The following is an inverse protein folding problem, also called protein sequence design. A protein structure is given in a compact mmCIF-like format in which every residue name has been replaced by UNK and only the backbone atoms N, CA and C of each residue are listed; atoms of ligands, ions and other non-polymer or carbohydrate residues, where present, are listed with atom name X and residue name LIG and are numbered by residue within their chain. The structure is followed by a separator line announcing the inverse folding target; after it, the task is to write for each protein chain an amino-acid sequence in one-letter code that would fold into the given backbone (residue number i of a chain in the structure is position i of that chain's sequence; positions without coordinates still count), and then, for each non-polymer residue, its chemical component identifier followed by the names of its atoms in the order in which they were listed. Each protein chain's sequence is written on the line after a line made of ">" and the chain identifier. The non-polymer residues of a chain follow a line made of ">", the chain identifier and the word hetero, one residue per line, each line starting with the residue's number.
data_IF_765898036037
#
_entry.id   IF_765898036037
#
_cell.length_a   1.000
_cell.length_b   1.000
_cell.length_c   1.000
_cell.angle_alpha   90.00
_cell.angle_beta   90.00
_cell.angle_gamma   90.00
#
_symmetry.space_group_name_H-M   'P 1'
#
loop_
_entity.id
_entity.type
_entity.pdbx_description
1 polymer ?
#
# COMPACT_ATOMS: atom_id res chain seq x y z
N UNK A 1 14.31 -24.42 3.07
CA UNK A 1 12.30 -24.36 3.19
C UNK A 1 11.46 -23.91 2.39
N UNK A 2 11.16 -22.71 1.41
CA UNK A 2 10.57 -22.83 0.68
C UNK A 2 9.83 -23.89 -0.07
N UNK A 3 10.56 -24.89 -0.77
CA UNK A 3 9.42 -25.36 -1.09
C UNK A 3 8.55 -26.07 -0.92
N UNK A 4 9.01 -26.28 0.56
CA UNK A 4 7.75 -27.05 1.47
C UNK A 4 6.53 -26.61 1.63
N UNK A 5 6.89 -25.32 1.55
CA UNK A 5 5.15 -24.46 1.96
C UNK A 5 4.67 -24.56 3.60
N UNK A 6 5.13 -24.60 4.00
CA UNK A 6 4.95 -24.76 5.52
C UNK A 6 3.96 -23.47 6.14
N UNK A 7 2.78 -24.28 6.71
CA UNK A 7 1.72 -22.96 7.17
C UNK A 7 2.28 -22.28 8.24
N UNK A 8 2.81 -23.08 9.36
CA UNK A 8 3.48 -21.89 10.23
C UNK A 8 4.82 -21.00 9.65
N UNK A 9 4.98 -21.31 8.59
CA UNK A 9 6.33 -20.41 7.80
C UNK A 9 5.59 -19.42 7.13
N UNK A 10 4.34 -19.07 6.71
CA UNK A 10 3.55 -17.89 6.51
C UNK A 10 3.19 -16.65 7.43
N UNK A 11 3.38 -15.10 6.78
CA UNK A 11 3.01 -14.28 8.12
C UNK A 11 1.69 -14.26 8.38
N UNK A 12 1.65 -13.85 9.45
CA UNK A 12 0.62 -13.68 10.00
C UNK A 12 0.67 -12.44 10.78
N UNK A 13 -1.00 -11.78 10.35
CA UNK A 13 -1.73 -10.65 10.78
C UNK A 13 -2.82 -10.98 11.96
N UNK A 14 -3.49 -10.36 13.07
CA UNK A 14 -3.87 -10.60 13.85
C UNK A 14 -5.01 -9.81 13.69
N UNK A 15 -6.45 -9.76 13.20
CA UNK A 15 -7.63 -9.21 12.98
C UNK A 15 -8.13 -9.50 14.03
N UNK A 16 -8.48 -8.22 15.59
CA UNK A 16 -9.06 -8.33 16.75
C UNK A 16 -10.33 -7.67 16.65
N UNK A 17 -11.66 -8.28 16.43
CA UNK A 17 -12.40 -8.39 16.39
C UNK A 17 -13.24 -7.53 17.85
N UNK A 18 -13.64 -6.31 18.13
CA UNK A 18 -13.91 -5.66 19.45
C UNK A 18 -15.57 -4.77 19.11
N UNK A 19 -15.90 -4.39 20.11
CA UNK A 19 -17.11 -3.80 20.41
C UNK A 19 -16.50 -2.20 19.84
N UNK A 20 -17.98 -1.53 19.88
CA UNK A 20 -17.48 -0.32 19.39
C UNK A 20 -16.68 0.66 20.41
N UNK A 21 -16.80 0.52 21.68
CA UNK A 21 -16.03 1.18 22.63
C UNK A 21 -14.64 0.95 23.10
N UNK A 22 -14.91 -0.45 22.50
CA UNK A 22 -13.78 -1.66 23.06
C UNK A 22 -12.15 -1.62 22.66
N UNK A 23 -11.77 -0.48 21.58
CA UNK A 23 -10.59 -0.47 20.95
C UNK A 23 -9.82 0.07 22.07
N UNK A 24 -10.11 1.19 23.15
CA UNK A 24 -9.21 1.23 24.78
C UNK A 24 -9.79 0.14 25.51
N UNK A 25 -8.98 0.07 27.43
CA UNK A 25 -9.85 -0.69 27.94
C UNK A 25 -9.53 -2.10 27.74
N UNK A 26 -9.30 -2.88 26.89
CA UNK A 26 -9.90 -4.06 26.50
C UNK A 26 -8.58 -4.82 27.07
N UNK A 27 -9.45 -5.75 28.16
CA UNK A 27 -8.42 -7.39 28.44
C UNK A 27 -7.53 -8.18 27.25
N UNK A 28 -8.98 -8.00 26.34
CA UNK A 28 -8.74 -8.76 25.41
C UNK A 28 -7.94 -8.79 24.59
N UNK A 29 -8.33 -7.83 24.08
CA UNK A 29 -7.73 -6.65 23.00
C UNK A 29 -5.57 -6.82 23.62
N UNK A 30 -5.47 -6.63 24.51
CA UNK A 30 -4.09 -6.31 25.51
C UNK A 30 -3.63 -7.59 24.86
N UNK A 31 -4.35 -8.82 25.61
CA UNK A 31 -3.87 -10.26 25.52
C UNK A 31 -3.74 -10.56 23.93
N UNK A 32 -4.25 -10.19 23.03
CA UNK A 32 -4.42 -10.46 21.55
C UNK A 32 -2.73 -9.80 21.23
N UNK A 33 -2.39 -8.36 21.78
CA UNK A 33 -1.25 -7.21 21.46
C UNK A 33 -0.16 -8.45 22.29
N UNK A 34 -0.53 -8.80 23.14
CA UNK A 34 0.83 -9.71 24.01
C UNK A 34 1.44 -11.13 23.46
N UNK A 35 0.57 -11.89 22.88
CA UNK A 35 0.30 -12.57 22.12
C UNK A 35 1.12 -12.47 20.41
N UNK A 36 0.97 -11.32 19.72
CA UNK A 36 1.65 -10.84 18.91
C UNK A 36 2.93 -10.74 18.53
N UNK A 37 2.92 -9.84 19.77
CA UNK A 37 4.31 -9.30 20.12
C UNK A 37 5.76 -10.16 20.23
N UNK A 38 5.39 -11.46 20.54
CA UNK A 38 5.93 -12.75 20.83
C UNK A 38 6.38 -13.84 19.53
N UNK A 39 5.22 -13.65 18.72
CA UNK A 39 4.83 -13.95 17.06
C UNK A 39 5.56 -13.10 16.34
N UNK A 40 5.68 -11.89 16.46
CA UNK A 40 6.55 -10.84 15.88
C UNK A 40 5.57 -10.37 14.66
N UNK A 41 4.02 -10.80 14.95
CA UNK A 41 2.71 -10.44 14.33
C UNK A 41 2.47 -9.28 14.37
N UNK A 42 1.86 -8.32 13.32
CA UNK A 42 1.11 -7.07 13.62
C UNK A 42 -0.25 -7.38 13.98
N UNK A 43 -1.29 -6.19 14.40
CA UNK A 43 -2.60 -6.50 15.07
C UNK A 43 -3.43 -5.21 14.44
N UNK A 44 -4.39 -5.56 14.30
CA UNK A 44 -5.54 -4.84 13.76
C UNK A 44 -6.61 -4.84 14.26
N UNK A 45 -7.21 -3.92 15.38
CA UNK A 45 -8.08 -3.51 15.94
C UNK A 45 -9.25 -3.19 15.04
N UNK A 46 -10.68 -3.78 15.01
CA UNK A 46 -11.85 -3.35 14.59
C UNK A 46 -13.35 -3.67 14.76
N UNK A 47 -14.12 -2.61 14.85
CA UNK A 47 -15.42 -3.21 14.94
C UNK A 47 -15.91 -3.77 13.39
N UNK A 48 -16.03 -5.32 13.62
CA UNK A 48 -16.73 -6.00 12.44
C UNK A 48 -18.30 -5.32 11.87
N UNK A 49 -18.85 -4.98 13.63
CA UNK A 49 -20.67 -4.42 13.22
C UNK A 49 -20.67 -3.44 12.46
N UNK A 50 -19.78 -2.34 12.91
CA UNK A 50 -19.64 -1.00 12.86
C UNK A 50 -19.00 -0.88 11.40
N UNK A 51 -18.14 -1.75 10.97
CA UNK A 51 -17.89 -2.11 9.34
C UNK A 51 -18.83 -2.10 8.23
N UNK A 52 -19.68 -3.45 8.96
CA UNK A 52 -20.84 -3.83 8.25
C UNK A 52 -21.71 -2.65 7.34
N UNK A 53 -22.02 -2.00 8.77
CA UNK A 53 -22.95 -0.94 8.53
C UNK A 53 -22.34 0.33 7.71
N UNK A 54 -21.12 0.49 7.66
CA UNK A 54 -20.61 1.26 7.03
C UNK A 54 -20.70 1.00 5.42
N UNK A 55 -20.33 -0.57 5.32
CA UNK A 55 -20.33 -0.85 4.04
C UNK A 55 -21.63 -0.82 3.32
N UNK A 56 -22.67 -0.61 4.08
CA UNK A 56 -24.07 -0.59 3.43
C UNK A 56 -24.41 1.33 2.87
N UNK A 57 -23.79 2.13 3.06
CA UNK A 57 -24.09 3.46 3.33
C UNK A 57 -23.09 3.69 1.61
N UNK A 58 -23.80 4.73 1.28
CA UNK A 58 -23.28 5.67 0.38
C UNK A 58 -21.87 6.56 0.51
N UNK A 59 -21.16 7.45 -0.41
CA UNK A 59 -19.94 7.71 -0.42
C UNK A 59 -20.28 8.87 0.77
N UNK A 60 -21.42 9.58 0.40
CA UNK A 60 -21.59 10.37 1.33
C UNK A 60 -22.33 10.69 2.54
N UNK A 61 -23.02 9.63 2.80
CA UNK A 61 -23.69 9.50 4.24
C UNK A 61 -22.24 8.63 4.83
N UNK A 62 -21.36 7.66 4.28
CA UNK A 62 -20.26 7.38 4.83
C UNK A 62 -19.57 8.03 5.53
N UNK A 63 -19.17 9.03 4.87
CA UNK A 63 -18.25 10.57 5.12
C UNK A 63 -18.86 11.15 6.61
N UNK A 64 -20.17 11.13 6.38
CA UNK A 64 -20.74 12.07 7.75
C UNK A 64 -20.90 10.82 8.89
N UNK A 65 -20.98 9.80 8.55
CA UNK A 65 -20.75 8.61 10.25
C UNK A 65 -19.55 8.25 10.12
N UNK A 66 -18.58 8.46 9.41
CA UNK A 66 -17.02 8.70 9.57
C UNK A 66 -16.66 9.36 10.69
N UNK A 67 -17.31 11.23 9.89
CA UNK A 67 -16.95 12.33 11.11
C UNK A 67 -17.71 12.24 12.52
N UNK A 68 -18.96 11.32 12.76
CA UNK A 68 -19.70 11.34 13.64
C UNK A 68 -19.01 11.00 14.92
N UNK A 69 -17.98 9.08 14.25
CA UNK A 69 -17.54 8.53 15.01
C UNK A 69 -16.03 9.42 15.17
N UNK A 70 -15.68 10.32 14.95
CA UNK A 70 -14.44 10.95 14.97
C UNK A 70 -13.40 9.93 14.43
N UNK A 71 -13.94 9.15 13.28
CA UNK A 71 -12.65 8.23 12.37
C UNK A 71 -12.68 8.80 10.93
N UNK A 72 -11.20 9.20 10.85
CA UNK A 72 -10.40 9.77 8.93
C UNK A 72 -10.98 8.72 8.06
N UNK A 73 -10.84 7.47 8.42
CA UNK A 73 -11.15 6.02 7.68
C UNK A 73 -12.10 5.13 8.06
N UNK A 74 -12.65 4.37 7.51
CA UNK A 74 -12.80 2.84 7.62
C UNK A 74 -11.82 1.79 8.42
N UNK A 75 -12.36 0.80 9.24
CA UNK A 75 -11.11 0.28 9.97
C UNK A 75 -11.15 -0.95 8.97
N UNK A 76 -12.06 -1.13 8.03
CA UNK A 76 -11.36 -2.08 6.79
C UNK A 76 -10.30 -1.59 6.08
N UNK A 77 -10.18 -0.64 5.78
CA UNK A 77 -9.15 0.16 4.84
C UNK A 77 -7.76 -0.09 6.28
N UNK A 78 -7.69 -0.10 6.59
CA UNK A 78 -6.91 -0.13 7.47
C UNK A 78 -5.96 -2.06 7.65
N UNK A 79 -7.32 -3.01 7.52
CA UNK A 79 -7.12 -4.31 7.58
C UNK A 79 -6.09 -4.48 5.81
N UNK A 80 -6.72 -3.83 4.72
CA UNK A 80 -6.37 -4.01 3.69
C UNK A 80 -4.70 -3.64 3.45
N UNK A 81 -4.43 -2.05 4.49
CA UNK A 81 -3.11 -1.91 4.29
C UNK A 81 -2.20 -2.82 4.74
N UNK A 82 -2.76 -3.64 6.08
CA UNK A 82 -1.81 -4.25 6.93
C UNK A 82 -1.52 -5.53 5.74
N UNK A 83 -3.13 -5.99 5.74
CA UNK A 83 -2.51 -7.42 4.66
C UNK A 83 -1.68 -7.43 3.42
N UNK A 84 -1.74 -6.05 2.95
CA UNK A 84 -0.57 -5.28 1.44
C UNK A 84 0.50 -5.55 2.15
N UNK A 85 0.92 -5.24 3.02
CA UNK A 85 2.37 -5.41 3.82
C UNK A 85 2.68 -6.56 4.31
N UNK A 86 1.88 -7.14 4.90
CA UNK A 86 2.00 -9.04 5.39
C UNK A 86 2.73 -9.19 4.29
N UNK A 87 2.24 -9.50 3.10
CA UNK A 87 1.97 -9.85 1.64
C UNK A 87 3.38 -9.52 1.19
N UNK A 88 4.31 -8.46 1.20
CA UNK A 88 5.45 -8.06 1.06
C UNK A 88 5.43 -7.14 -0.05
N UNK A 89 3.93 -6.51 -0.05
CA UNK A 89 3.11 -5.58 -1.32
C UNK A 89 4.25 -4.11 -1.08
N UNK A 90 4.14 -3.52 -2.04
CA UNK A 90 4.36 -1.99 -2.14
C UNK A 90 3.38 -1.34 -3.57
N UNK A 91 3.20 0.10 -3.31
CA UNK A 91 2.80 0.59 -4.62
C UNK A 91 3.53 1.61 -5.54
N UNK A 92 3.75 1.51 -6.76
CA UNK A 92 3.92 3.03 -7.51
C UNK A 92 2.99 3.07 -8.53
N UNK A 93 3.56 4.39 -9.03
CA UNK A 93 2.68 5.08 -9.70
C UNK A 93 2.79 5.14 -11.19
N UNK A 94 1.98 5.51 -12.09
CA UNK A 94 2.16 6.15 -13.60
C UNK A 94 1.05 6.63 -13.40
N UNK A 95 1.50 8.57 -14.00
CA UNK A 95 0.86 9.29 -13.56
C UNK A 95 1.16 10.18 -15.43
N UNK A 96 -0.01 10.57 -15.98
CA UNK A 96 -0.83 11.23 -17.17
C UNK A 96 -1.82 11.59 -17.13
N UNK A 97 -1.70 12.62 -18.12
CA UNK A 97 -2.87 13.74 -18.19
C UNK A 97 -4.55 12.68 -18.55
N UNK A 98 -4.25 11.22 -19.16
CA UNK A 98 -5.40 10.61 -19.16
C UNK A 98 -5.62 9.83 -17.81
N UNK A 99 -5.00 9.36 -17.57
CA UNK A 99 -4.66 7.83 -16.42
C UNK A 99 -3.64 8.36 -15.12
N UNK A 100 -4.39 8.38 -14.38
CA UNK A 100 -3.29 8.17 -13.14
C UNK A 100 -3.81 6.56 -12.27
N UNK A 101 -2.52 6.10 -12.13
CA UNK A 101 -2.48 4.63 -11.98
C UNK A 101 -1.78 3.70 -10.93
N UNK A 102 -2.16 3.08 -9.83
CA UNK A 102 -1.61 2.49 -8.52
C UNK A 102 -0.76 1.30 -9.82
N UNK A 103 0.05 0.45 -9.02
CA UNK A 103 0.86 -0.74 -9.47
C UNK A 103 0.70 -1.51 -8.58
N UNK A 104 0.62 -2.99 -8.20
CA UNK A 104 0.97 -3.55 -7.28
C UNK A 104 2.69 -4.22 -7.64
N UNK A 105 4.15 -3.99 -6.75
CA UNK A 105 5.04 -4.77 -6.97
C UNK A 105 4.97 -5.07 -5.50
N UNK A 106 5.99 -6.36 -5.31
CA UNK A 106 6.83 -6.31 -4.66
C UNK A 106 8.12 -6.06 -3.65
N UNK A 107 8.03 -5.45 -2.45
CA UNK A 107 9.28 -4.80 -2.11
C UNK A 107 10.86 -5.21 -2.82
N UNK A 108 11.27 -4.55 -3.10
CA UNK A 108 12.77 -4.76 -3.47
C UNK A 108 12.75 -4.99 -5.03
N UNK A 109 11.66 -4.95 -5.71
CA UNK A 109 11.61 -5.35 -7.36
C UNK A 109 12.24 -3.71 -7.86
N UNK A 110 13.06 -4.61 -8.67
CA UNK A 110 14.14 -3.54 -9.81
C UNK A 110 13.08 -2.73 -10.87
N UNK A 111 13.16 -1.45 -11.44
CA UNK A 111 12.85 -0.75 -12.69
C UNK A 111 11.99 -1.46 -13.52
N UNK A 112 13.06 -2.59 -14.09
CA UNK A 112 12.85 -3.62 -15.22
C UNK A 112 11.46 -4.26 -15.08
N UNK A 113 11.52 -5.50 -13.35
CA UNK A 113 10.32 -5.92 -12.78
C UNK A 113 9.48 -4.93 -12.89
N UNK A 114 9.26 -4.15 -12.11
CA UNK A 114 8.23 -3.22 -12.19
C UNK A 114 7.33 -3.05 -13.08
N UNK A 115 8.63 -2.84 -14.31
CA UNK A 115 7.76 -2.06 -15.97
C UNK A 115 6.96 -3.28 -16.61
N UNK A 116 7.69 -3.95 -16.11
CA UNK A 116 7.11 -6.03 -16.51
C UNK A 116 5.53 -5.75 -16.45
N UNK A 117 5.32 -5.25 -14.88
CA UNK A 117 3.51 -5.39 -14.67
C UNK A 117 3.04 -4.77 -15.31
N UNK A 118 3.53 -3.55 -16.13
CA UNK A 118 2.94 -2.91 -16.86
C UNK A 118 2.58 -3.78 -17.87
N UNK A 119 3.58 -4.16 -18.68
CA UNK A 119 3.50 -5.08 -20.07
C UNK A 119 4.83 -5.54 -19.95
N UNK A 120 4.45 -7.04 -20.31
CA UNK A 120 5.67 -8.10 -20.19
C UNK A 120 7.27 -7.63 -21.25
N UNK A 121 6.64 -7.12 -22.10
CA UNK A 121 7.54 -6.46 -22.97
C UNK A 121 8.12 -5.14 -22.75
N UNK A 122 7.63 -4.21 -21.36
CA UNK A 122 8.81 -3.24 -20.92
C UNK A 122 10.04 -3.29 -20.42
N UNK A 123 9.69 -4.74 -19.76
CA UNK A 123 10.96 -5.35 -19.09
C UNK A 123 12.06 -5.91 -19.82
N UNK A 124 11.58 -6.67 -21.04
CA UNK A 124 12.63 -6.68 -22.14
C UNK A 124 13.46 -5.49 -22.82
N UNK A 125 12.41 -4.90 -23.38
CA UNK A 125 12.79 -3.57 -23.85
C UNK A 125 13.58 -2.43 -22.79
N UNK A 126 13.64 -2.72 -21.58
CA UNK A 126 13.45 -1.49 -20.90
C UNK A 126 15.58 -0.77 -20.67
N UNK A 127 15.19 0.17 -20.83
CA UNK A 127 16.12 1.16 -21.23
C UNK A 127 16.28 1.74 -20.05
N UNK A 128 15.66 2.84 -19.57
CA UNK A 128 15.25 3.65 -17.88
C UNK A 128 14.27 3.77 -17.29
N UNK A 129 13.93 4.55 -16.06
CA UNK A 129 12.80 4.59 -15.49
C UNK A 129 12.76 6.33 -15.32
N UNK A 130 12.41 7.16 -15.56
CA UNK A 130 11.98 8.19 -15.07
C UNK A 130 11.27 8.44 -13.68
N UNK A 131 11.35 8.74 -12.57
CA UNK A 131 11.58 8.51 -11.21
C UNK A 131 11.19 9.63 -10.28
N UNK A 132 10.25 9.66 -10.01
CA UNK A 132 9.82 10.60 -8.67
C UNK A 132 9.09 10.41 -7.47
N UNK A 133 9.51 10.89 -6.16
CA UNK A 133 8.70 10.24 -5.03
C UNK A 133 7.94 10.80 -5.13
N UNK A 134 6.60 10.49 -4.54
CA UNK A 134 4.96 11.30 -4.21
C UNK A 134 5.12 12.06 -3.70
N UNK A 135 5.93 12.78 -2.41
CA UNK A 135 6.18 13.85 -2.17
C UNK A 135 6.56 14.83 -2.94
N UNK A 136 7.58 14.62 -3.36
CA UNK A 136 8.16 15.04 -4.25
C UNK A 136 7.73 15.90 -5.81
N UNK A 137 6.45 15.02 -6.25
CA UNK A 137 5.50 14.79 -7.21
C UNK A 137 4.50 15.90 -6.71
N UNK A 138 3.62 15.47 -6.04
CA UNK A 138 3.05 16.72 -5.27
C UNK A 138 3.10 18.14 -4.71
N UNK A 139 4.65 18.37 -4.21
CA UNK A 139 5.39 19.43 -3.81
C UNK A 139 5.34 20.25 -5.36
N UNK A 140 5.78 19.40 -6.20
CA UNK A 140 5.53 20.00 -7.35
C UNK A 140 5.03 20.29 -8.26
N UNK A 141 3.75 20.38 -8.16
CA UNK A 141 2.20 19.83 -8.61
C UNK A 141 2.61 18.93 -9.89
N UNK A 142 3.13 18.10 -9.87
CA UNK A 142 3.20 17.49 -11.39
C UNK A 142 4.15 17.35 -11.76
N UNK A 143 4.30 16.38 -12.91
CA UNK A 143 5.56 16.79 -13.66
C UNK A 143 6.68 17.54 -13.97
N UNK A 144 6.16 18.50 -14.08
CA UNK A 144 7.03 19.68 -14.83
C UNK A 144 7.19 20.79 -13.46
N UNK A 145 7.01 20.60 -12.61
CA UNK A 145 7.50 21.28 -11.71
C UNK A 145 8.66 20.76 -10.62
N UNK A 146 8.22 19.32 -10.72
CA UNK A 146 9.10 18.43 -10.10
C UNK A 146 10.76 18.19 -11.30
N UNK A 147 10.72 18.74 -12.02
CA UNK A 147 11.72 18.34 -13.18
C UNK A 147 12.54 20.18 -12.86
N UNK A 148 11.74 21.21 -12.82
CA UNK A 148 11.99 22.31 -12.75
C UNK A 148 12.74 22.35 -11.18
N UNK A 149 12.29 21.89 -10.34
CA UNK A 149 13.15 21.46 -9.12
C UNK A 149 13.98 20.24 -9.13
N UNK A 150 14.07 20.01 -9.93
CA UNK A 150 15.48 19.22 -10.17
C UNK A 150 15.61 17.65 -9.40
N UNK A 151 14.09 17.17 -9.19
CA UNK A 151 13.46 16.32 -8.29
C UNK A 151 13.49 14.93 -9.18
N UNK A 152 13.82 15.48 -10.58
CA UNK A 152 12.84 13.88 -11.87
C UNK A 152 14.27 13.37 -11.89
N UNK A 153 14.41 12.15 -11.43
CA UNK A 153 15.39 10.95 -11.58
C UNK A 153 15.66 10.13 -12.63
N UNK A 154 16.67 9.80 -13.38
CA UNK A 154 16.94 9.16 -14.42
C UNK A 154 17.35 7.83 -13.46
N UNK A 155 17.03 6.43 -13.14
CA UNK A 155 17.25 5.71 -12.71
C UNK A 155 17.18 4.25 -13.56
N UNK A 156 18.78 3.23 -13.48
CA UNK A 156 18.75 2.14 -14.22
C UNK A 156 18.03 1.43 -14.08
N UNK A 157 18.58 -0.13 -14.57
CA UNK A 157 17.96 -1.26 -14.31
C UNK A 157 18.10 -1.90 -12.76
N UNK A 158 19.67 -1.68 -11.90
CA UNK A 158 19.35 -1.92 -10.81
C UNK A 158 18.85 -0.86 -9.65
N UNK A 159 17.96 0.15 -9.86
CA UNK A 159 17.41 0.93 -9.42
C UNK A 159 15.84 0.20 -8.73
N UNK A 160 16.44 0.22 -7.33
CA UNK A 160 14.88 -1.04 -6.31
C UNK A 160 13.82 0.57 -6.51
N UNK A 161 12.60 0.20 -6.81
CA UNK A 161 11.43 0.96 -6.92
C UNK A 161 11.25 1.22 -5.44
N UNK A 162 10.63 2.33 -4.93
CA UNK A 162 10.84 2.51 -3.36
C UNK A 162 8.62 2.56 -3.59
N UNK A 163 8.40 2.75 -2.36
CA UNK A 163 7.01 3.05 -2.22
C UNK A 163 6.40 4.63 -2.24
N UNK A 164 5.08 4.05 -3.43
CA UNK A 164 4.88 5.64 -3.86
C UNK A 164 5.09 6.11 -4.88
N UNK A 165 6.45 5.79 -5.33
CA UNK A 165 7.45 6.33 -6.63
C UNK A 165 6.33 6.54 -8.04
N UNK A 166 6.37 7.73 -8.42
CA UNK A 166 5.74 8.02 -9.69
C UNK A 166 6.61 7.89 -11.12
N UNK A 167 6.76 6.71 -12.03
CA UNK A 167 7.71 6.39 -12.44
C UNK A 167 7.03 6.59 -14.55
N UNK A 168 7.67 6.93 -14.79
CA UNK A 168 7.39 6.77 -16.54
C UNK A 168 8.58 5.93 -17.23
N UNK A 169 8.59 4.56 -17.64
CA UNK A 169 9.23 4.09 -17.95
C UNK A 169 9.42 3.90 -19.86
N UNK A 170 11.13 4.34 -19.91
CA UNK A 170 11.37 3.95 -21.17
C UNK A 170 11.91 2.89 -21.71
N UNK A 171 11.63 2.64 -22.94
CA UNK A 171 11.69 0.89 -23.31
C UNK A 171 11.48 1.20 -25.27
N UNK A 172 12.20 0.57 -25.54
CA UNK A 172 12.53 -0.05 -27.27
C UNK A 172 11.66 -1.22 -27.60
N UNK A 173 10.51 -1.08 -28.53
CA UNK A 173 10.07 -1.58 -28.73
C UNK A 173 10.67 -2.76 -29.89
#
# INVERSE_FOLDING_TARGET
>A
IAPLQLLTAKPVLYIANVEEEGFENNPHLDAVRMIAADEQAEVVAICNKMEAEISELDDEERQEFLTDLGMDEPGLDKVIRAGYRLLGLQTYFTAGPKEARAWTVREGSTAPQAAGIVHTDFEKGFIRAEVVSYDDYVAGNGEIGAKEAGKWRLEGKEYVVQDGDVIHFRFNV
#
